data_IF_354206339563
#
_entry.id   IF_354206339563
#
_cell.length_a   1.000
_cell.length_b   1.000
_cell.length_c   1.000
_cell.angle_alpha   90.00
_cell.angle_beta   90.00
_cell.angle_gamma   90.00
#
_symmetry.space_group_name_H-M   'P 1'
#
loop_
_entity.id
_entity.type
_entity.pdbx_description
1 polymer ?
#
# COMPACT_ATOMS: atom_id res chain seq x y z
N UNK A 1 8.00 -6.41 -32.98
CA UNK A 1 6.98 -6.32 -32.44
C UNK A 1 6.64 -4.83 -32.39
N UNK A 2 6.22 -4.11 -32.69
CA UNK A 2 5.85 -2.68 -32.22
C UNK A 2 4.97 -2.10 -33.37
N UNK A 3 3.96 -2.65 -33.45
CA UNK A 3 2.80 -1.81 -34.08
C UNK A 3 1.55 -2.13 -33.39
N UNK A 4 0.99 -1.56 -32.34
CA UNK A 4 -0.19 -1.90 -31.71
C UNK A 4 -0.76 -0.84 -30.96
N UNK A 5 -0.93 0.34 -31.66
CA UNK A 5 -1.83 1.52 -30.78
C UNK A 5 -2.15 2.27 -31.51
N UNK A 6 -2.80 2.34 -32.71
CA UNK A 6 -3.29 3.46 -33.46
C UNK A 6 -3.93 2.68 -34.11
N UNK A 7 -5.33 3.16 -32.73
CA UNK A 7 -6.19 2.30 -33.62
C UNK A 7 -7.58 2.79 -32.68
N UNK A 8 -7.57 4.91 -32.87
CA UNK A 8 -9.09 5.08 -32.68
C UNK A 8 -9.60 6.43 -33.75
N UNK A 9 -8.90 6.62 -34.36
CA UNK A 9 -9.38 7.24 -35.76
C UNK A 9 -9.72 7.35 -36.99
N UNK A 10 -10.48 6.61 -37.56
CA UNK A 10 -10.25 6.23 -38.99
C UNK A 10 -11.84 6.63 -39.12
N UNK A 11 -12.40 7.45 -39.12
CA UNK A 11 -13.56 7.28 -40.69
C UNK A 11 -14.16 8.58 -40.89
N UNK A 12 -13.62 8.94 -42.43
CA UNK A 12 -13.94 9.29 -43.02
C UNK A 12 -12.91 9.57 -44.28
N UNK A 13 -12.91 8.53 -45.43
CA UNK A 13 -12.63 8.51 -46.89
C UNK A 13 -13.07 9.37 -47.56
N UNK A 14 -11.71 10.08 -47.93
CA UNK A 14 -12.12 11.09 -49.29
C UNK A 14 -10.80 10.54 -49.75
N UNK A 15 -10.21 10.22 -50.85
CA UNK A 15 -8.95 10.02 -51.70
C UNK A 15 -9.38 11.47 -52.43
N UNK A 16 -8.58 12.51 -52.21
CA UNK A 16 -7.92 13.50 -52.57
C UNK A 16 -6.37 13.45 -52.90
N UNK A 17 -6.02 14.21 -53.80
CA UNK A 17 -4.85 13.98 -54.50
C UNK A 17 -3.81 14.60 -53.31
N UNK A 18 -2.87 14.38 -52.48
CA UNK A 18 -2.60 14.92 -51.86
C UNK A 18 -1.62 16.06 -52.36
N UNK A 19 -1.47 16.85 -52.67
CA UNK A 19 -0.85 18.07 -52.52
C UNK A 19 0.21 17.65 -51.07
N UNK A 20 1.82 17.71 -51.89
CA UNK A 20 2.39 17.63 -50.77
C UNK A 20 1.73 18.49 -49.54
N UNK A 21 1.64 18.48 -48.20
CA UNK A 21 1.34 19.38 -47.35
C UNK A 21 2.17 20.11 -46.93
N UNK A 22 2.87 21.35 -47.05
CA UNK A 22 3.59 21.92 -46.50
C UNK A 22 3.51 22.20 -44.94
N UNK A 23 4.07 21.30 -44.82
CA UNK A 23 4.60 20.35 -43.08
C UNK A 23 4.86 21.84 -42.39
N UNK A 24 6.13 22.71 -42.92
CA UNK A 24 6.28 23.69 -41.73
C UNK A 24 4.98 24.80 -42.02
N UNK A 25 4.25 25.00 -42.97
CA UNK A 25 2.84 25.68 -42.80
C UNK A 25 2.37 25.18 -41.80
N UNK A 26 1.94 23.56 -41.87
CA UNK A 26 0.72 23.44 -41.29
C UNK A 26 1.30 23.34 -39.50
N UNK A 27 2.90 23.41 -39.02
CA UNK A 27 3.09 23.34 -37.46
C UNK A 27 3.70 25.07 -37.48
N UNK A 28 3.55 25.86 -38.23
CA UNK A 28 3.15 27.41 -37.81
C UNK A 28 1.90 27.59 -37.79
N UNK A 29 0.61 26.94 -38.22
CA UNK A 29 -0.64 26.81 -37.80
C UNK A 29 -1.09 26.61 -36.75
N UNK A 30 -0.35 25.03 -36.30
CA UNK A 30 -0.37 24.44 -34.52
C UNK A 30 0.36 25.07 -33.58
N UNK A 31 1.69 25.77 -33.59
CA UNK A 31 2.00 26.44 -32.68
C UNK A 31 1.07 28.08 -32.48
N UNK A 32 0.88 28.78 -33.20
CA UNK A 32 -0.24 29.58 -33.64
C UNK A 32 -1.75 29.20 -32.17
N UNK A 33 -1.92 28.29 -32.64
CA UNK A 33 -3.21 27.21 -32.01
C UNK A 33 -3.09 27.21 -30.26
N UNK A 34 -1.65 26.34 -30.11
CA UNK A 34 -1.22 25.91 -29.30
C UNK A 34 -0.96 27.17 -27.93
N UNK A 35 -0.43 28.86 -28.92
CA UNK A 35 -0.01 29.98 -28.13
C UNK A 35 -1.22 30.77 -27.86
N UNK A 36 -2.68 30.24 -28.16
CA UNK A 36 -4.00 30.58 -28.33
C UNK A 36 -5.18 29.96 -27.29
N UNK A 37 -3.77 29.05 -26.53
CA UNK A 37 -4.39 27.80 -26.03
C UNK A 37 -5.60 27.03 -26.53
N UNK A 38 -6.07 26.46 -27.95
CA UNK A 38 -6.08 25.84 -28.58
C UNK A 38 -5.61 24.72 -28.57
N UNK A 39 -5.68 23.62 -27.56
CA UNK A 39 -4.88 22.57 -27.49
C UNK A 39 -5.09 21.21 -28.31
N UNK A 40 -6.41 21.87 -28.01
CA UNK A 40 -7.63 20.44 -29.05
C UNK A 40 -7.45 20.39 -30.35
N UNK A 41 -7.33 21.77 -30.90
CA UNK A 41 -6.97 21.75 -32.10
C UNK A 41 -5.66 21.72 -33.16
N UNK A 42 -4.57 21.90 -32.06
CA UNK A 42 -2.99 22.24 -32.57
C UNK A 42 -2.48 20.70 -32.61
N UNK A 43 -3.16 19.85 -31.73
CA UNK A 43 -2.73 18.23 -31.78
C UNK A 43 -2.92 17.58 -32.90
N UNK A 44 -3.87 17.26 -33.62
CA UNK A 44 -4.06 16.95 -35.10
C UNK A 44 -3.58 17.10 -35.70
N UNK A 45 -2.34 18.56 -35.85
CA UNK A 45 -2.01 19.51 -36.78
C UNK A 45 -0.24 19.03 -36.36
N UNK A 46 0.08 18.93 -35.65
CA UNK A 46 1.26 18.39 -34.55
C UNK A 46 1.23 17.07 -35.26
N UNK A 47 0.69 15.83 -35.05
CA UNK A 47 0.66 14.49 -35.60
C UNK A 47 0.76 14.54 -37.08
N UNK A 48 -0.18 15.67 -37.97
CA UNK A 48 0.17 16.00 -39.52
C UNK A 48 1.57 16.20 -39.96
N UNK A 49 2.29 16.85 -38.97
CA UNK A 49 3.95 17.89 -39.36
C UNK A 49 4.56 16.04 -38.66
N UNK A 50 4.52 15.49 -37.71
CA UNK A 50 5.54 13.99 -37.80
C UNK A 50 4.87 12.96 -38.57
N UNK A 51 4.01 12.89 -39.05
CA UNK A 51 3.57 11.81 -39.71
C UNK A 51 4.20 11.97 -41.43
N UNK A 52 4.22 13.56 -42.24
CA UNK A 52 4.40 14.05 -42.85
C UNK A 52 6.15 14.02 -43.10
N UNK A 53 6.30 14.26 -42.15
CA UNK A 53 8.29 14.13 -41.82
C UNK A 53 8.61 12.40 -42.33
N UNK A 54 8.22 11.66 -41.76
CA UNK A 54 8.42 10.02 -42.49
C UNK A 54 8.28 9.62 -43.86
N UNK A 55 7.48 10.84 -44.26
CA UNK A 55 7.26 10.87 -45.97
C UNK A 55 8.27 11.21 -46.91
N UNK A 56 9.34 11.80 -45.68
CA UNK A 56 10.10 13.02 -46.52
C UNK A 56 11.26 11.66 -47.02
N UNK A 57 12.03 12.05 -48.40
CA UNK A 57 13.16 11.16 -48.45
C UNK A 57 14.45 11.77 -48.19
N UNK A 58 14.31 13.52 -48.38
CA UNK A 58 15.42 14.34 -47.88
C UNK A 58 15.19 15.56 -47.29
N UNK A 59 14.76 15.66 -46.44
CA UNK A 59 14.35 17.00 -45.58
C UNK A 59 15.05 18.14 -45.10
N UNK A 60 14.28 18.99 -45.27
CA UNK A 60 15.28 20.19 -45.22
C UNK A 60 15.31 20.58 -43.42
N UNK A 61 16.22 21.31 -43.48
CA UNK A 61 16.39 22.26 -42.00
C UNK A 61 15.34 22.91 -41.72
N UNK A 62 14.50 23.21 -42.24
CA UNK A 62 13.23 23.84 -41.67
C UNK A 62 11.96 22.76 -41.40
N UNK A 63 11.95 21.67 -42.12
CA UNK A 63 11.66 20.63 -41.91
C UNK A 63 11.84 19.86 -41.16
N UNK A 64 12.77 19.50 -39.97
CA UNK A 64 13.92 19.01 -39.14
C UNK A 64 13.38 19.59 -37.96
N UNK A 65 13.37 21.19 -38.11
CA UNK A 65 13.15 21.90 -37.00
C UNK A 65 11.64 22.22 -36.70
N UNK A 66 10.94 21.89 -37.91
CA UNK A 66 9.09 21.78 -37.56
C UNK A 66 8.88 20.19 -37.23
N UNK A 67 9.78 19.71 -37.50
CA UNK A 67 9.18 18.35 -36.51
C UNK A 67 10.17 17.77 -34.93
N UNK A 68 10.98 18.59 -35.27
CA UNK A 68 11.77 18.20 -33.46
C UNK A 68 10.97 19.31 -32.87
N UNK A 69 10.18 20.37 -33.22
CA UNK A 69 9.38 21.36 -32.42
C UNK A 69 8.11 20.62 -32.35
N UNK A 70 7.52 19.70 -33.50
CA UNK A 70 6.09 19.46 -33.18
C UNK A 70 6.54 18.70 -32.12
N UNK A 71 6.92 17.44 -31.90
CA UNK A 71 7.37 16.29 -31.15
C UNK A 71 7.02 17.27 -29.38
N UNK A 72 7.79 18.31 -29.30
CA UNK A 72 7.93 19.09 -28.06
C UNK A 72 6.35 19.77 -27.79
N UNK A 73 5.79 20.01 -28.53
CA UNK A 73 4.86 21.17 -28.63
C UNK A 73 3.23 20.30 -28.30
N UNK A 74 3.04 18.95 -29.15
CA UNK A 74 2.27 17.48 -28.83
C UNK A 74 2.35 17.46 -27.59
N UNK A 75 3.62 16.98 -26.89
CA UNK A 75 3.19 16.52 -25.11
C UNK A 75 3.17 17.65 -24.34
N UNK A 76 2.92 19.27 -25.12
CA UNK A 76 2.47 20.33 -24.06
C UNK A 76 1.25 20.65 -23.89
N UNK A 77 1.32 20.30 -25.39
CA UNK A 77 -0.41 20.23 -25.62
C UNK A 77 -1.92 19.48 -24.52
N UNK A 78 -1.01 18.37 -24.78
CA UNK A 78 -1.46 17.01 -23.91
C UNK A 78 -1.57 17.49 -22.20
N UNK A 79 -0.57 17.81 -21.56
CA UNK A 79 -0.05 18.31 -20.58
C UNK A 79 -0.66 19.53 -19.85
N UNK A 80 -0.99 20.73 -21.09
CA UNK A 80 -1.96 21.47 -21.10
C UNK A 80 -3.49 21.53 -20.54
N UNK A 81 -3.60 19.99 -21.43
CA UNK A 81 -5.43 19.62 -21.20
C UNK A 81 -5.57 19.12 -20.31
N UNK A 82 -4.30 18.47 -19.61
CA UNK A 82 -4.56 17.51 -18.55
C UNK A 82 -4.58 18.45 -17.37
N UNK A 83 -4.13 19.69 -17.54
CA UNK A 83 -3.99 20.87 -16.33
C UNK A 83 -5.19 21.44 -16.81
N UNK A 84 -5.89 21.52 -17.35
CA UNK A 84 -7.98 22.41 -17.81
C UNK A 84 -7.97 21.36 -16.66
N UNK A 85 -8.19 19.99 -17.25
CA UNK A 85 -9.26 18.76 -17.03
C UNK A 85 -9.30 18.97 -15.61
N UNK A 86 -7.71 18.88 -14.90
CA UNK A 86 -7.34 18.52 -13.06
C UNK A 86 -8.07 19.72 -12.83
N UNK A 87 -8.32 21.11 -13.42
CA UNK A 87 -9.00 22.13 -12.64
C UNK A 87 -10.09 22.06 -12.43
N UNK A 88 -11.04 21.60 -13.63
CA UNK A 88 -12.19 21.43 -13.70
C UNK A 88 -12.80 20.27 -12.84
N UNK A 89 -11.41 19.72 -12.06
CA UNK A 89 -12.42 18.53 -11.44
C UNK A 89 -12.61 17.00 -12.31
N UNK A 90 -12.11 16.78 -12.84
CA UNK A 90 -12.27 16.32 -14.30
C UNK A 90 -11.33 14.73 -14.03
N UNK A 91 -10.66 14.19 -12.76
CA UNK A 91 -9.56 13.63 -13.06
C UNK A 91 -9.27 12.43 -13.77
N UNK A 92 -10.20 11.93 -14.48
CA UNK A 92 -10.05 10.92 -15.59
C UNK A 92 -9.98 11.55 -16.75
N UNK A 93 -9.88 12.39 -17.51
CA UNK A 93 -10.04 12.47 -18.43
C UNK A 93 -8.34 13.46 -18.47
N UNK A 94 -8.33 14.14 -16.88
CA UNK A 94 -6.88 14.91 -16.73
C UNK A 94 -5.96 13.81 -16.59
N UNK A 95 -5.91 12.81 -15.83
CA UNK A 95 -5.42 11.77 -15.88
C UNK A 95 -4.76 10.59 -17.39
N UNK A 96 -5.89 11.11 -18.07
CA UNK A 96 -5.77 10.20 -19.63
C UNK A 96 -4.84 11.05 -20.68
N UNK A 97 -5.04 12.51 -20.32
CA UNK A 97 -4.20 13.66 -20.78
C UNK A 97 -2.41 13.42 -20.81
N UNK A 98 -2.62 13.47 -18.83
CA UNK A 98 -1.28 13.08 -18.64
C UNK A 98 -0.78 12.02 -19.09
N UNK A 99 -1.23 10.85 -18.79
CA UNK A 99 -0.47 9.27 -19.68
C UNK A 99 -0.28 9.61 -21.06
N UNK A 100 -0.94 10.46 -21.76
CA UNK A 100 -0.30 10.32 -23.32
C UNK A 100 0.37 11.60 -23.64
N UNK A 101 0.29 12.41 -22.66
CA UNK A 101 1.99 13.44 -22.68
C UNK A 101 3.17 12.69 -22.35
N UNK A 102 2.83 11.36 -21.01
CA UNK A 102 4.16 11.05 -20.65
C UNK A 102 4.48 9.79 -21.78
N UNK A 103 3.81 9.09 -21.96
CA UNK A 103 3.73 8.22 -23.52
C UNK A 103 4.40 8.63 -24.92
N UNK A 104 4.28 10.03 -25.20
CA UNK A 104 4.64 10.68 -25.89
C UNK A 104 6.33 11.20 -26.17
N UNK A 105 6.48 11.44 -24.30
CA UNK A 105 7.60 11.85 -23.99
C UNK A 105 8.96 10.95 -24.16
N UNK A 106 7.98 9.65 -23.79
CA UNK A 106 8.77 8.50 -23.26
C UNK A 106 9.07 7.59 -25.14
N UNK A 107 8.65 8.09 -25.91
CA UNK A 107 8.74 8.46 -27.54
C UNK A 107 9.28 8.71 -27.73
N UNK A 108 9.16 9.97 -27.46
CA UNK A 108 10.73 10.96 -28.00
C UNK A 108 11.58 11.09 -27.72
N UNK A 109 12.44 10.11 -26.37
CA UNK A 109 13.52 10.45 -25.87
C UNK A 109 13.55 11.65 -24.49
N UNK A 110 12.11 12.10 -23.84
CA UNK A 110 12.20 13.05 -23.14
C UNK A 110 11.75 12.37 -21.85
N UNK A 111 13.02 11.86 -20.96
CA UNK A 111 12.69 11.32 -19.80
C UNK A 111 12.11 12.52 -18.85
N UNK A 112 12.12 13.76 -18.63
CA UNK A 112 12.05 14.90 -17.58
C UNK A 112 10.38 14.75 -18.23
N UNK A 113 9.90 15.70 -19.53
CA UNK A 113 8.74 15.11 -19.61
C UNK A 113 7.83 14.20 -19.29
N UNK A 114 8.24 12.64 -19.40
CA UNK A 114 7.60 11.80 -19.15
C UNK A 114 7.37 11.45 -17.56
N UNK A 115 8.57 11.48 -16.86
CA UNK A 115 8.42 11.89 -15.23
C UNK A 115 7.27 12.46 -14.51
N UNK A 116 7.27 13.90 -15.69
CA UNK A 116 6.63 14.70 -15.06
C UNK A 116 5.25 14.55 -15.09
N UNK A 117 4.60 14.18 -16.14
CA UNK A 117 3.41 14.05 -16.95
C UNK A 117 2.90 12.80 -16.03
N UNK A 118 3.74 11.31 -15.89
CA UNK A 118 3.44 10.41 -15.06
C UNK A 118 2.96 11.15 -13.50
N UNK A 119 4.27 12.00 -13.03
CA UNK A 119 3.46 12.06 -11.44
C UNK A 119 2.15 13.00 -11.55
N UNK A 120 1.99 13.90 -12.37
CA UNK A 120 0.75 14.52 -12.54
C UNK A 120 -0.50 13.75 -12.75
N UNK A 121 -0.27 12.71 -13.27
CA UNK A 121 -1.43 11.45 -13.72
C UNK A 121 -1.48 10.80 -12.14
N UNK A 122 -0.57 10.75 -11.37
CA UNK A 122 -0.69 10.21 -10.03
C UNK A 122 -1.38 10.91 -9.46
N UNK A 123 -1.20 12.51 -9.20
CA UNK A 123 -1.89 13.08 -8.53
C UNK A 123 -3.49 13.45 -9.17
N UNK A 124 -3.59 13.03 -10.32
CA UNK A 124 -5.24 12.97 -10.78
C UNK A 124 -6.01 12.07 -9.93
N UNK A 125 -5.30 10.64 -10.07
CA UNK A 125 -5.64 9.21 -9.21
C UNK A 125 -5.92 10.11 -7.36
N UNK A 126 -4.85 10.48 -7.03
CA UNK A 126 -4.76 11.13 -5.33
C UNK A 126 -5.98 11.10 -5.37
N UNK A 127 -6.21 13.02 -5.81
CA UNK A 127 -7.16 13.56 -5.92
C UNK A 127 -8.74 12.99 -5.96
N UNK A 128 -8.79 12.50 -6.55
CA UNK A 128 -10.44 11.48 -7.39
C UNK A 128 -10.43 10.45 -6.00
N UNK A 129 -8.97 9.33 -5.59
CA UNK A 129 -9.37 8.63 -4.49
C UNK A 129 -9.46 9.53 -3.05
N UNK A 130 -9.18 10.44 -2.68
CA UNK A 130 -9.17 11.34 -1.68
C UNK A 130 -11.02 11.89 -1.45
N UNK A 131 -11.53 12.23 -2.90
CA UNK A 131 -12.88 12.48 -2.44
C UNK A 131 -13.59 11.13 -2.10
N UNK A 132 -13.25 10.20 -2.94
CA UNK A 132 -14.01 8.99 -2.23
C UNK A 132 -13.64 8.80 -1.20
N UNK A 133 -12.62 8.67 -0.59
CA UNK A 133 -12.23 8.64 0.95
C UNK A 133 -13.00 9.00 1.93
N UNK A 134 -12.66 10.45 1.65
CA UNK A 134 -13.60 11.54 2.73
C UNK A 134 -14.68 11.53 2.62
N UNK A 135 -15.32 10.65 1.72
CA UNK A 135 -17.16 10.26 1.32
C UNK A 135 -17.58 9.23 2.28
N UNK A 136 -16.02 8.36 2.72
CA UNK A 136 -16.19 7.11 3.39
C UNK A 136 -16.77 5.92 2.59
N UNK A 137 -16.89 6.13 0.96
CA UNK A 137 -16.67 5.22 0.03
C UNK A 137 -15.52 4.50 -0.21
N UNK A 138 -14.69 4.16 0.70
CA UNK A 138 -13.53 3.11 0.48
C UNK A 138 -13.19 2.22 -0.50
N UNK A 139 -14.77 1.45 -1.04
CA UNK A 139 -14.67 0.35 -2.15
C UNK A 139 -14.20 1.54 -3.00
N UNK A 140 -14.57 2.53 -3.77
CA UNK A 140 -14.12 3.26 -4.78
C UNK A 140 -12.72 3.67 -4.29
N UNK A 141 -12.40 4.12 -3.34
CA UNK A 141 -11.57 4.64 -3.23
C UNK A 141 -10.08 3.70 -3.17
N UNK A 142 -10.18 2.44 -2.99
CA UNK A 142 -9.31 1.16 -3.01
C UNK A 142 -9.10 1.20 -4.79
N UNK A 143 -10.12 1.20 -4.95
CA UNK A 143 -10.25 1.04 -6.83
C UNK A 143 -9.54 2.20 -7.32
N UNK A 144 -9.44 3.16 -7.46
CA UNK A 144 -8.67 4.68 -7.95
C UNK A 144 -7.29 4.36 -7.14
N UNK A 145 -7.14 4.15 -5.96
CA UNK A 145 -5.80 4.21 -5.58
C UNK A 145 -4.77 2.91 -6.29
N UNK A 146 -6.00 2.15 -5.88
CA UNK A 146 -5.26 0.94 -6.84
C UNK A 146 -4.21 1.06 -8.07
N UNK A 147 -5.16 1.80 -8.99
CA UNK A 147 -4.62 2.33 -10.43
C UNK A 147 -3.56 3.16 -10.14
N UNK A 148 -3.46 4.41 -9.25
CA UNK A 148 -2.67 5.14 -9.67
C UNK A 148 -1.25 4.26 -8.28
N UNK A 149 -1.37 3.70 -7.41
CA UNK A 149 -0.29 2.63 -7.38
C UNK A 149 -0.11 1.82 -7.89
N UNK A 150 -0.77 1.06 -8.72
CA UNK A 150 0.14 0.86 -9.96
C UNK A 150 1.13 1.17 -10.71
N UNK A 151 -0.05 2.50 -10.90
CA UNK A 151 1.21 3.19 -12.08
C UNK A 151 2.40 3.88 -11.63
N UNK A 152 2.26 4.41 -10.38
CA UNK A 152 3.71 5.18 -9.41
C UNK A 152 3.57 3.97 -7.86
N UNK A 153 4.84 3.08 -7.91
CA UNK A 153 4.94 3.03 -6.67
C UNK A 153 6.21 3.38 -5.75
N UNK A 154 6.36 4.58 -6.25
CA UNK A 154 7.00 5.34 -5.24
C UNK A 154 5.98 6.90 -4.99
N UNK A 155 4.73 6.56 -5.19
CA UNK A 155 4.04 7.44 -4.53
C UNK A 155 3.22 7.25 -2.95
N UNK A 156 3.95 7.27 -1.91
CA UNK A 156 3.48 6.95 -1.11
C UNK A 156 2.84 7.60 -0.41
N UNK A 157 2.36 8.69 -0.55
CA UNK A 157 1.09 9.21 -0.11
C UNK A 157 -0.29 8.14 -0.35
N UNK A 158 -0.41 7.83 -1.76
CA UNK A 158 -1.60 7.73 -2.42
C UNK A 158 -1.44 5.93 -1.83
N UNK A 159 -0.20 5.33 -1.53
CA UNK A 159 -0.35 3.94 -0.66
C UNK A 159 -0.80 3.72 0.13
N UNK A 160 -0.35 4.64 1.08
CA UNK A 160 -0.98 5.22 2.85
C UNK A 160 -2.33 5.60 2.56
N UNK A 161 -3.12 5.81 1.96
CA UNK A 161 -4.32 6.03 1.35
C UNK A 161 -5.10 4.62 1.21
N UNK A 162 -4.26 3.81 0.18
CA UNK A 162 -4.88 2.87 0.04
C UNK A 162 -4.78 1.68 1.16
N UNK A 163 -3.69 1.71 1.79
CA UNK A 163 -3.62 1.06 2.65
C UNK A 163 -4.75 1.10 3.78
N UNK A 164 -4.83 2.63 4.36
CA UNK A 164 -6.17 3.15 5.23
C UNK A 164 -7.28 2.95 4.92
N UNK A 165 -7.52 2.82 3.37
CA UNK A 165 -8.65 2.53 2.88
C UNK A 165 -9.39 0.99 2.92
N UNK A 166 -7.87 0.17 2.49
CA UNK A 166 -8.40 -1.34 2.96
C UNK A 166 -8.88 -1.75 4.40
N UNK A 167 -8.03 -0.88 5.46
CA UNK A 167 -8.48 -1.24 6.55
C UNK A 167 -9.61 -0.42 7.45
N UNK A 168 -9.99 0.76 6.69
CA UNK A 168 -11.54 0.99 6.70
C UNK A 168 -12.62 0.16 6.18
N UNK A 169 -12.09 -0.41 5.36
CA UNK A 169 -13.33 -1.92 4.44
C UNK A 169 -13.18 -2.88 5.34
N UNK A 170 -12.59 -3.08 6.23
CA UNK A 170 -12.24 -4.58 7.37
C UNK A 170 -11.82 -5.58 6.05
N UNK A 171 -10.67 -5.04 5.53
CA UNK A 171 -9.78 -5.88 4.91
C UNK A 171 -8.45 -5.86 5.32
N UNK A 172 -8.29 -6.39 6.09
CA UNK A 172 -7.18 -6.15 7.13
C UNK A 172 -5.92 -6.79 6.41
N UNK A 173 -5.60 -7.74 5.70
CA UNK A 173 -4.77 -8.60 5.24
C UNK A 173 -3.93 -7.81 4.08
N UNK A 174 -4.90 -7.08 3.05
CA UNK A 174 -4.69 -6.49 1.95
C UNK A 174 -3.72 -4.94 2.81
N UNK A 175 -4.48 -4.52 3.71
CA UNK A 175 -4.18 -3.59 3.78
C UNK A 175 -2.66 -3.19 4.58
N UNK A 176 -2.83 -4.71 5.28
CA UNK A 176 -0.78 -4.69 5.62
C UNK A 176 -0.08 -5.23 4.52
N UNK A 177 -0.79 -6.06 3.78
CA UNK A 177 0.56 -5.90 2.37
C UNK A 177 0.58 -4.74 2.58
N UNK A 178 -0.14 -3.89 1.76
CA UNK A 178 0.10 -2.31 1.06
C UNK A 178 1.25 -1.61 2.38
N UNK A 179 0.87 -1.47 3.44
CA UNK A 179 1.55 -1.00 4.45
C UNK A 179 3.20 -1.39 4.74
N UNK A 180 3.09 -2.96 4.86
CA UNK A 180 4.42 -3.66 4.36
C UNK A 180 5.01 -3.12 3.73
N UNK A 181 4.47 -2.84 2.14
CA UNK A 181 5.33 -2.22 0.97
C UNK A 181 6.04 -0.99 1.23
N UNK A 182 5.37 -0.42 1.74
CA UNK A 182 5.63 0.90 2.38
C UNK A 182 7.03 0.70 3.64
N UNK A 183 6.81 0.42 4.26
CA UNK A 183 7.49 0.18 5.60
C UNK A 183 8.84 -0.48 5.27
N UNK A 184 8.93 -1.52 4.23
CA UNK A 184 9.92 -2.02 3.60
C UNK A 184 10.89 -1.14 2.90
N UNK A 185 10.59 0.36 2.34
CA UNK A 185 11.21 1.07 1.55
C UNK A 185 11.86 1.99 2.18
N UNK A 186 13.51 2.53 1.33
CA UNK A 186 14.28 3.09 2.16
C UNK A 186 13.70 4.27 3.02
N UNK A 187 14.13 4.03 4.56
CA UNK A 187 13.61 4.91 5.77
C UNK A 187 15.01 6.56 5.42
N UNK A 188 16.19 6.44 4.46
CA UNK A 188 16.72 7.21 4.44
C UNK A 188 16.10 7.95 3.31
N UNK A 189 15.14 7.75 2.25
CA UNK A 189 14.59 8.45 1.22
C UNK A 189 13.21 9.01 1.18
N UNK A 190 12.55 7.96 2.42
CA UNK A 190 11.01 7.91 2.81
C UNK A 190 10.26 8.07 4.59
N UNK A 191 11.76 8.76 5.03
CA UNK A 191 11.41 8.44 6.75
C UNK A 191 9.96 8.63 7.35
N UNK A 192 9.51 9.71 6.76
CA UNK A 192 7.99 9.75 7.16
C UNK A 192 7.05 8.62 7.02
N UNK A 193 6.88 8.26 5.27
CA UNK A 193 6.37 7.59 4.64
C UNK A 193 6.88 6.10 5.60
N UNK A 194 7.44 6.12 5.73
CA UNK A 194 7.94 4.35 6.74
C UNK A 194 7.44 4.04 7.84
N UNK A 195 8.11 5.86 8.67
CA UNK A 195 7.48 5.71 10.04
C UNK A 195 5.66 5.56 10.31
N UNK A 196 5.08 6.12 9.29
CA UNK A 196 3.40 6.24 9.74
C UNK A 196 3.06 4.67 8.74
N UNK A 197 3.82 4.69 8.01
CA UNK A 197 3.08 3.16 7.73
C UNK A 197 3.54 2.05 8.94
N UNK A 198 4.24 1.85 9.63
CA UNK A 198 4.75 1.17 10.84
C UNK A 198 3.45 1.18 11.81
N UNK A 199 3.21 2.53 12.19
CA UNK A 199 2.41 3.13 12.69
C UNK A 199 0.66 2.46 13.04
N UNK A 200 0.69 2.53 10.96
CA UNK A 200 -0.70 1.82 10.70
C UNK A 200 -0.99 0.44 11.18
N UNK A 201 0.07 -0.08 10.86
CA UNK A 201 0.65 -1.47 11.02
C UNK A 201 0.43 -2.08 12.16
N UNK A 202 1.13 -1.39 13.67
CA UNK A 202 0.64 -1.50 14.67
C UNK A 202 -0.55 -1.41 15.56
N UNK A 203 -0.77 -0.10 14.87
CA UNK A 203 -3.01 0.37 15.68
C UNK A 203 -3.62 -0.73 15.05
N UNK A 204 -3.24 -1.72 13.26
CA UNK A 204 -4.78 -1.62 12.85
C UNK A 204 -4.59 -2.95 13.13
N UNK A 205 -3.25 -3.79 13.71
CA UNK A 205 -2.90 -5.35 14.93
C UNK A 205 -3.44 -5.44 15.55
N UNK A 206 -3.17 -4.46 16.26
CA UNK A 206 -3.71 -3.81 18.34
C UNK A 206 -5.41 -4.09 17.91
N UNK A 207 -5.86 -3.16 16.47
CA UNK A 207 -7.46 -3.37 16.54
C UNK A 207 -8.19 -4.69 16.36
N UNK A 208 -7.53 -5.54 15.30
CA UNK A 208 -7.59 -6.37 14.38
C UNK A 208 -7.29 -7.71 16.29
N UNK A 209 -6.92 -7.80 16.68
CA UNK A 209 -6.48 -8.64 18.19
C UNK A 209 -7.85 -8.07 19.14
N UNK A 210 -8.56 -7.13 19.26
CA UNK A 210 -9.49 -6.39 19.89
C UNK A 210 -10.70 -6.63 19.47
N UNK A 211 -10.84 -7.17 18.13
CA UNK A 211 -12.22 -7.50 17.27
C UNK A 211 -12.08 -8.99 17.48
N UNK A 212 -10.98 -9.54 17.43
CA UNK A 212 -10.94 -11.39 17.60
C UNK A 212 -11.34 -11.96 18.95
N UNK A 213 -10.79 -10.92 19.85
CA UNK A 213 -11.62 -11.16 21.28
C UNK A 213 -12.27 -11.03 21.72
N UNK A 214 -13.30 -9.93 21.53
CA UNK A 214 -14.41 -9.28 21.47
C UNK A 214 -15.41 -10.90 20.75
N UNK A 215 -15.16 -10.69 19.66
CA UNK A 215 -15.79 -12.09 18.89
C UNK A 215 -15.55 -13.40 19.70
N UNK A 216 -14.42 -13.47 20.65
CA UNK A 216 -13.71 -14.99 21.20
C UNK A 216 -13.44 -15.71 20.01
N UNK A 217 -12.92 -15.32 19.02
CA UNK A 217 -12.06 -16.10 18.29
C UNK A 217 -11.15 -16.46 18.00
N UNK A 218 -10.75 -17.50 19.29
CA UNK A 218 -9.24 -17.53 19.50
C UNK A 218 -8.84 -18.30 18.43
N UNK A 219 -9.41 -18.96 17.46
CA UNK A 219 -8.20 -19.62 16.60
C UNK A 219 -7.83 -18.36 15.55
N UNK A 220 -8.95 -17.25 15.36
CA UNK A 220 -8.33 -16.33 14.66
C UNK A 220 -7.61 -15.18 15.03
N UNK A 221 -7.14 -15.26 16.62
CA UNK A 221 -5.85 -14.98 17.43
C UNK A 221 -4.63 -15.74 17.36
N UNK A 222 -4.95 -16.58 16.97
CA UNK A 222 -3.74 -17.80 16.79
C UNK A 222 -3.11 -17.41 15.34
N UNK A 223 -4.24 -17.34 14.30
CA UNK A 223 -3.91 -17.47 13.32
C UNK A 223 -3.05 -16.23 12.52
N UNK A 224 -3.52 -15.17 13.49
CA UNK A 224 -3.10 -13.68 13.10
C UNK A 224 -1.87 -13.55 13.55
N UNK A 225 -1.12 -14.08 14.98
CA UNK A 225 -0.18 -14.16 15.64
C UNK A 225 0.65 -14.68 14.66
N UNK A 226 0.32 -15.92 14.54
CA UNK A 226 1.80 -16.38 13.16
C UNK A 226 1.76 -15.60 12.04
N UNK A 227 1.17 -14.41 11.57
CA UNK A 227 1.90 -13.38 11.16
C UNK A 227 2.31 -12.25 11.51
N UNK A 228 2.70 -12.10 12.48
CA UNK A 228 3.01 -11.04 13.52
C UNK A 228 5.00 -11.30 13.49
N UNK A 229 5.56 -10.25 13.27
CA UNK A 229 7.27 -10.24 13.15
C UNK A 229 7.60 -10.43 14.89
N UNK A 230 6.88 -9.69 15.72
CA UNK A 230 6.93 -9.74 16.91
C UNK A 230 6.98 -11.39 17.15
N UNK A 231 7.94 -12.10 17.47
CA UNK A 231 7.60 -13.40 18.27
C UNK A 231 7.50 -13.68 19.61
N UNK A 232 7.44 -12.87 20.58
CA UNK A 232 7.10 -12.45 21.64
C UNK A 232 5.91 -12.32 21.51
N UNK A 233 5.21 -10.96 21.15
CA UNK A 233 4.05 -10.58 20.95
C UNK A 233 3.34 -12.31 20.41
N UNK A 234 3.48 -12.59 19.64
CA UNK A 234 2.56 -13.32 18.98
C UNK A 234 2.78 -14.87 19.73
N UNK A 235 3.89 -15.66 20.55
CA UNK A 235 3.90 -16.02 21.43
C UNK A 235 2.68 -15.70 22.63
N UNK A 236 2.77 -14.94 23.34
CA UNK A 236 2.05 -14.66 24.53
C UNK A 236 0.26 -14.36 23.83
N UNK A 237 0.20 -13.75 22.55
CA UNK A 237 -1.53 -13.85 22.22
C UNK A 237 -1.66 -15.50 22.27
N UNK A 238 -0.65 -16.12 21.62
CA UNK A 238 -0.97 -17.71 21.33
C UNK A 238 -1.37 -18.22 22.77
N UNK A 239 -0.38 -17.93 23.65
CA UNK A 239 -1.11 -18.69 24.81
C UNK A 239 -2.14 -18.26 25.33
N UNK A 240 -2.84 -16.96 25.39
CA UNK A 240 -3.65 -16.43 26.02
C UNK A 240 -4.77 -17.14 25.01
N UNK A 241 -5.08 -17.21 24.02
CA UNK A 241 -5.71 -17.54 23.09
C UNK A 241 -6.04 -19.17 23.28
N UNK A 242 -5.09 -20.03 23.70
CA UNK A 242 -4.91 -21.55 24.44
C UNK A 242 -5.65 -21.50 25.82
N UNK A 243 -5.23 -20.72 26.66
CA UNK A 243 -6.19 -20.25 27.98
C UNK A 243 -7.63 -20.23 28.25
N UNK A 244 -8.13 -19.07 27.08
CA UNK A 244 -9.70 -19.31 27.04
C UNK A 244 -10.15 -20.55 26.12
N UNK A 245 -9.60 -21.10 25.60
CA UNK A 245 -9.91 -22.24 24.81
C UNK A 245 -9.76 -23.40 25.83
N UNK A 246 -9.43 -23.58 26.93
CA UNK A 246 -8.94 -24.18 27.93
C UNK A 246 -7.70 -25.08 27.37
N UNK A 247 -7.00 -24.80 26.54
CA UNK A 247 -5.97 -26.55 26.17
C UNK A 247 -4.72 -26.28 26.68
N UNK A 248 -4.80 -26.24 28.40
CA UNK A 248 -3.60 -25.82 28.75
C UNK A 248 -2.76 -26.94 28.84
N UNK A 249 -2.83 -28.24 28.11
CA UNK A 249 -1.23 -29.17 27.58
C UNK A 249 -1.01 -28.34 26.57
N UNK A 250 -1.41 -27.67 25.58
CA UNK A 250 -0.46 -26.77 24.76
C UNK A 250 0.05 -25.69 25.00
N UNK A 251 -0.51 -24.97 26.18
CA UNK A 251 0.37 -23.87 26.75
C UNK A 251 1.18 -24.35 27.30
N UNK A 252 1.10 -25.25 28.02
CA UNK A 252 2.73 -25.88 28.82
C UNK A 252 3.49 -26.32 28.23
N UNK A 253 3.11 -27.10 26.94
CA UNK A 253 4.14 -27.17 25.60
C UNK A 253 5.00 -26.39 24.94
N UNK A 254 4.60 -25.42 25.08
CA UNK A 254 5.08 -24.19 24.22
C UNK A 254 5.69 -23.08 25.26
N UNK A 255 5.85 -23.57 26.69
CA UNK A 255 7.06 -22.84 27.75
C UNK A 255 8.83 -22.77 27.05
N UNK A 256 9.14 -23.47 26.50
CA UNK A 256 10.56 -23.53 25.88
C UNK A 256 10.44 -22.21 24.81
N UNK A 257 9.58 -22.58 23.70
CA UNK A 257 9.11 -21.86 22.45
C UNK A 257 9.24 -20.49 23.28
N UNK A 258 7.69 -20.08 23.62
CA UNK A 258 7.58 -19.23 24.06
C UNK A 258 8.51 -18.39 24.97
N UNK A 259 9.34 -18.99 25.79
CA UNK A 259 10.00 -18.34 26.77
C UNK A 259 11.40 -17.65 25.79
N UNK A 260 11.78 -18.31 25.22
CA UNK A 260 12.87 -18.48 24.07
C UNK A 260 12.44 -17.04 23.27
N UNK A 261 11.41 -16.37 22.71
CA UNK A 261 10.84 -15.74 22.24
C UNK A 261 10.87 -14.47 22.68
N UNK A 262 11.11 -14.29 24.22
CA UNK A 262 10.89 -12.91 25.09
C UNK A 262 12.27 -12.32 25.05
N UNK A 263 12.39 -11.23 24.36
CA UNK A 263 13.63 -10.17 23.83
C UNK A 263 13.50 -9.64 25.62
N UNK A 264 13.10 -9.37 26.22
CA UNK A 264 12.85 -8.65 28.23
C UNK A 264 12.54 -10.03 28.91
N UNK A 265 13.07 -9.90 30.32
CA UNK A 265 12.79 -10.43 31.41
C UNK A 265 11.48 -10.54 32.15
N UNK A 266 10.69 -8.93 31.92
CA UNK A 266 8.98 -8.72 31.84
C UNK A 266 8.57 -9.71 30.92
N UNK A 267 9.01 -9.84 29.88
CA UNK A 267 8.29 -10.67 28.97
C UNK A 267 8.59 -12.24 29.41
N UNK A 268 9.20 -12.53 29.52
CA UNK A 268 9.61 -13.96 30.18
C UNK A 268 8.86 -14.76 31.31
N UNK A 269 9.17 -13.31 31.95
CA UNK A 269 7.90 -13.37 33.16
C UNK A 269 6.17 -13.70 32.94
N UNK A 270 6.40 -12.71 31.81
CA UNK A 270 4.64 -12.95 31.62
C UNK A 270 4.62 -14.38 31.15
N UNK A 271 5.27 -14.55 30.28
CA UNK A 271 5.14 -16.47 29.73
C UNK A 271 4.85 -17.01 31.09
N UNK A 272 6.28 -16.89 31.88
CA UNK A 272 5.81 -18.39 32.97
C UNK A 272 4.59 -17.84 33.94
N UNK A 273 4.04 -16.55 34.25
CA UNK A 273 2.67 -16.60 34.62
C UNK A 273 1.45 -17.34 34.05
N UNK A 274 1.71 -17.18 32.50
CA UNK A 274 0.71 -17.86 31.98
C UNK A 274 0.68 -19.61 31.90
N UNK A 275 2.22 -20.18 32.07
CA UNK A 275 2.24 -20.94 32.25
C UNK A 275 2.12 -21.65 33.62
N UNK A 276 2.23 -21.16 34.40
CA UNK A 276 2.19 -21.44 36.32
C UNK A 276 0.41 -21.07 36.10
N UNK A 277 -0.78 -20.48 35.45
CA UNK A 277 -1.87 -20.56 35.72
C UNK A 277 -2.20 -21.75 34.60
N UNK A 278 -1.66 -22.00 33.68
CA UNK A 278 -2.21 -23.09 33.04
C UNK A 278 -1.95 -24.77 34.01
N UNK A 279 -0.50 -24.72 34.68
CA UNK A 279 -0.36 -25.79 35.95
C UNK A 279 -1.73 -25.72 36.68
N UNK A 280 -1.87 -24.81 37.14
CA UNK A 280 -2.84 -24.12 38.19
C UNK A 280 -3.86 -24.59 37.81
N UNK A 281 -4.98 -24.35 36.75
CA UNK A 281 -6.37 -25.03 36.34
C UNK A 281 -5.63 -26.64 35.98
N UNK A 282 -5.31 -27.20 35.84
CA UNK A 282 -4.75 -28.57 35.92
C UNK A 282 -4.96 -29.60 37.05
N UNK A 283 -4.79 -28.98 38.51
CA UNK A 283 -4.49 -29.46 39.31
C UNK A 283 -6.06 -30.36 39.75
N UNK A 284 -7.03 -30.12 40.06
CA UNK A 284 -8.02 -30.81 40.40
C UNK A 284 -8.54 -31.64 39.14
N UNK A 285 -8.22 -31.93 38.07
CA UNK A 285 -7.77 -32.88 36.70
C UNK A 285 -7.08 -33.75 36.89
N UNK A 286 -5.79 -33.30 37.36
CA UNK A 286 -4.76 -34.29 37.20
C UNK A 286 -4.87 -35.66 38.12
N UNK A 287 -4.70 -36.94 37.55
CA UNK A 287 -4.28 -38.13 38.31
C UNK A 287 -2.87 -38.21 39.19
N UNK A 288 -1.80 -36.57 39.26
CA UNK A 288 -0.60 -36.85 40.03
C UNK A 288 -0.84 -34.88 40.33
N UNK A 289 -1.97 -34.68 41.37
CA UNK A 289 -2.19 -33.14 41.41
C UNK A 289 -1.27 -32.36 42.44
N UNK A 290 -0.06 -33.33 43.21
CA UNK A 290 0.70 -32.69 43.70
C UNK A 290 1.98 -32.65 42.87
N UNK A 291 2.76 -32.85 41.82
CA UNK A 291 3.52 -33.00 40.92
C UNK A 291 3.15 -31.72 40.08
N UNK A 292 1.65 -31.59 39.79
CA UNK A 292 1.14 -30.57 39.25
C UNK A 292 0.91 -29.28 39.95
N UNK A 293 0.70 -29.06 40.99
CA UNK A 293 1.15 -28.37 42.05
C UNK A 293 2.21 -27.56 42.01
N UNK A 294 3.57 -28.22 42.17
CA UNK A 294 4.76 -28.38 42.24
C UNK A 294 5.59 -27.71 41.18
N UNK A 295 4.82 -27.76 39.81
CA UNK A 295 4.90 -27.49 38.57
C UNK A 295 4.38 -25.82 38.61
N UNK A 296 3.27 -25.41 39.04
CA UNK A 296 2.23 -24.43 38.94
C UNK A 296 3.28 -23.23 40.21
N UNK A 297 3.85 -23.89 41.15
CA UNK A 297 4.71 -23.20 41.85
C UNK A 297 6.21 -22.83 41.74
N UNK A 298 6.30 -23.80 40.84
CA UNK A 298 7.79 -23.35 40.08
C UNK A 298 7.91 -22.19 38.59
N UNK A 299 6.89 -22.48 38.13
CA UNK A 299 6.23 -21.51 37.00
C UNK A 299 5.93 -20.31 37.70
N UNK A 300 4.83 -20.05 38.82
CA UNK A 300 4.82 -18.42 39.05
C UNK A 300 6.32 -18.25 39.95
N UNK A 301 6.98 -18.87 40.75
CA UNK A 301 8.52 -18.27 41.19
C UNK A 301 9.27 -17.64 39.87
N UNK A 302 9.89 -17.95 38.83
CA UNK A 302 9.91 -17.84 37.84
C UNK A 302 9.72 -15.75 37.37
N UNK A 303 8.15 -15.62 37.77
CA UNK A 303 7.91 -14.04 37.70
C UNK A 303 8.57 -13.01 38.64
N UNK A 304 9.49 -12.53 37.81
CA UNK A 304 10.38 -11.72 38.88
C UNK A 304 10.25 -10.24 38.80
N UNK A 305 9.72 -10.05 37.38
CA UNK A 305 9.64 -8.40 36.80
C UNK A 305 8.20 -8.09 35.98
N UNK A 306 7.55 -7.56 36.25
CA UNK A 306 6.52 -6.76 35.48
C UNK A 306 5.31 -6.79 36.01
N UNK A 307 3.74 -6.95 35.59
CA UNK A 307 2.86 -6.40 35.85
C UNK A 307 2.27 -7.57 36.62
N UNK A 308 2.74 -8.85 36.76
CA UNK A 308 2.05 -10.47 37.15
C UNK A 308 2.81 -10.87 38.37
N UNK A 309 3.92 -10.03 38.81
CA UNK A 309 4.67 -10.38 40.14
C UNK A 309 3.84 -10.64 41.51
N UNK A 310 3.36 -9.63 41.67
CA UNK A 310 2.05 -9.78 42.77
C UNK A 310 1.42 -10.96 43.03
N UNK A 311 1.03 -11.28 41.27
CA UNK A 311 -0.50 -11.99 41.55
C UNK A 311 0.04 -13.18 41.48
N UNK A 312 1.75 -13.76 40.89
CA UNK A 312 2.39 -14.84 40.69
C UNK A 312 2.84 -15.20 42.29
N UNK A 313 2.95 -14.28 43.52
CA UNK A 313 3.36 -14.25 44.65
C UNK A 313 2.18 -14.88 45.43
N UNK A 314 0.93 -14.33 45.42
CA UNK A 314 -0.33 -14.55 45.86
C UNK A 314 -0.56 -15.93 45.44
N UNK A 315 -0.24 -16.27 44.18
CA UNK A 315 -0.63 -18.38 43.69
C UNK A 315 0.25 -18.99 44.46
N UNK A 316 1.59 -18.63 44.45
CA UNK A 316 2.55 -19.31 45.44
C UNK A 316 2.14 -19.65 46.76
N UNK A 317 1.88 -18.62 47.58
CA UNK A 317 1.15 -18.39 49.16
C UNK A 317 0.18 -19.38 48.84
N UNK A 318 -1.10 -19.16 48.32
CA UNK A 318 -2.02 -20.25 48.40
C UNK A 318 -1.86 -21.55 48.08
N UNK A 319 -0.81 -21.60 46.90
CA UNK A 319 -0.59 -23.23 46.52
C UNK A 319 0.42 -23.89 47.36
N UNK A 320 1.09 -23.05 48.70
CA UNK A 320 1.91 -23.88 49.61
C UNK A 320 1.50 -23.70 51.04
N UNK A 321 0.11 -22.96 50.94
CA UNK A 321 -0.42 -22.55 52.34
C UNK A 321 -0.67 -24.13 52.89
N UNK A 322 -0.63 -24.86 54.29
CA UNK A 322 -0.81 -25.93 54.89
C UNK A 322 -2.39 -26.34 54.46
N UNK A 323 -2.67 -27.26 54.16
CA UNK A 323 -4.36 -27.93 54.43
C UNK A 323 -4.48 -27.68 55.62
N UNK A 324 -5.77 -26.92 56.09
CA UNK A 324 -6.69 -26.54 57.18
C UNK A 324 -7.46 -27.36 57.32
#
# INVERSE_FOLDING_TARGET
>A
MKRLFLTLVALMGATTLFAQTDMVAVFQQAAANAKAANYAEAIPQLDEVINAYFDLDEPDANQEKAFAMAKKYIVLCYNKLGGQAYNDKNYDQAAEYFAEAANLAELYDNIGDMNKNREFAGKCYEAKGAEAFNTGDYATAIEIFSKGYAADKYNTAMALNLAESFFRSDKYAEGMKVASEIASLSAEKFPEAVAEAQNKMDMYTNNEIAKLQQAKDYDGIIALAGQLEDAGMAQKLILQAHYYKKEFDKMIAMESEAVAAQATEAGRSDVYYWIGVAYNEKIETSSNAEYVKNQAVAAFRKVVEGQNVENAKAAVQALTAPAK
#
